data_IF_993321765999
#
_entry.id   IF_993321765999
#
_cell.length_a   1.000
_cell.length_b   1.000
_cell.length_c   1.000
_cell.angle_alpha   90.00
_cell.angle_beta   90.00
_cell.angle_gamma   90.00
#
_symmetry.space_group_name_H-M   'P 1'
#
loop_
_entity.id
_entity.type
_entity.pdbx_description
1 polymer ?
#
# COMPACT_ATOMS: atom_id res chain seq x y z
N UNK A 1 17.53 7.95 -25.83
CA UNK A 1 17.58 6.48 -25.53
C UNK A 1 17.11 6.55 -24.21
N UNK A 2 15.91 6.22 -24.23
CA UNK A 2 15.88 5.37 -22.52
C UNK A 2 16.85 5.09 -21.47
N UNK A 3 17.52 5.02 -20.62
CA UNK A 3 18.05 4.30 -19.74
C UNK A 3 17.37 2.88 -19.52
N UNK A 4 18.03 1.82 -20.02
CA UNK A 4 17.68 0.49 -19.69
C UNK A 4 18.86 0.70 -17.99
N UNK A 5 17.31 0.18 -16.88
CA UNK A 5 17.43 0.01 -15.43
C UNK A 5 18.52 -1.27 -15.46
N UNK A 6 19.87 -1.47 -15.69
CA UNK A 6 20.61 -2.60 -15.37
C UNK A 6 21.44 -2.43 -13.44
N UNK A 7 20.97 -3.22 -13.04
CA UNK A 7 21.43 -3.81 -11.62
C UNK A 7 21.11 -2.24 -10.85
N UNK A 8 19.67 -1.90 -10.53
CA UNK A 8 18.79 -1.34 -10.31
C UNK A 8 17.83 -2.03 -9.25
N UNK A 9 17.33 -1.07 -7.99
CA UNK A 9 16.57 -1.75 -7.17
C UNK A 9 15.75 -0.51 -7.03
N UNK A 10 13.96 -0.50 -7.58
CA UNK A 10 12.85 0.06 -7.52
C UNK A 10 12.04 -0.59 -6.63
N UNK A 11 11.17 0.66 -5.92
CA UNK A 11 10.20 -0.32 -4.77
C UNK A 11 8.77 0.39 -5.48
N UNK A 12 7.72 -1.07 -4.85
CA UNK A 12 6.49 -0.79 -5.41
C UNK A 12 5.96 -0.70 -4.57
N UNK A 13 5.68 0.77 -4.21
CA UNK A 13 4.31 1.12 -3.04
C UNK A 13 3.44 2.18 -3.31
N UNK A 14 2.13 2.74 -2.83
CA UNK A 14 1.25 3.19 -3.30
C UNK A 14 1.71 4.66 -2.62
N UNK A 15 2.58 4.61 -2.16
CA UNK A 15 3.06 6.60 -1.17
C UNK A 15 1.68 6.42 -0.27
N UNK A 16 0.51 6.17 0.43
CA UNK A 16 -0.25 5.57 1.46
C UNK A 16 0.25 4.63 2.48
N UNK A 17 1.02 5.18 3.11
CA UNK A 17 1.51 3.95 4.57
C UNK A 17 0.40 3.97 5.39
N UNK A 18 -0.36 3.08 5.70
CA UNK A 18 -0.98 2.52 6.50
C UNK A 18 -0.96 1.68 7.38
N UNK A 19 -1.22 2.02 9.19
CA UNK A 19 -1.10 0.84 9.98
C UNK A 19 -2.12 -0.78 9.81
N UNK A 20 -1.93 -1.64 10.39
CA UNK A 20 -2.62 -2.94 10.52
C UNK A 20 -3.64 -2.81 10.58
N UNK A 21 -3.73 -1.73 11.95
CA UNK A 21 -5.14 -1.51 12.07
C UNK A 21 -5.77 -0.76 11.01
N UNK A 22 -5.62 0.31 10.69
CA UNK A 22 -6.09 1.14 9.85
C UNK A 22 -6.56 0.15 8.81
N UNK A 23 -5.81 -0.52 7.89
CA UNK A 23 -6.58 -2.10 6.70
C UNK A 23 -7.61 -2.43 6.96
N UNK A 24 -7.35 -2.78 8.23
CA UNK A 24 -8.68 -3.48 9.19
C UNK A 24 -9.73 -3.02 9.08
N UNK A 25 -9.53 -1.90 9.65
CA UNK A 25 -10.67 -0.86 9.22
C UNK A 25 -11.36 -0.56 7.96
N UNK A 26 -10.50 0.05 7.37
CA UNK A 26 -10.83 -0.01 5.89
C UNK A 26 -11.39 -1.28 5.27
N UNK A 27 -11.34 -2.40 5.22
CA UNK A 27 -12.00 -3.73 4.96
C UNK A 27 -13.38 -3.70 5.58
N UNK A 28 -13.21 -3.57 6.82
CA UNK A 28 -14.72 -3.71 7.13
C UNK A 28 -15.48 -2.40 7.02
N UNK A 29 -15.43 -1.69 6.78
CA UNK A 29 -15.84 -0.28 6.29
C UNK A 29 -16.53 -0.84 4.56
N UNK A 30 -15.49 -1.33 3.68
CA UNK A 30 -15.56 -1.20 2.28
C UNK A 30 -17.07 -2.26 1.88
N UNK A 31 -17.31 -3.34 3.04
CA UNK A 31 -18.39 -4.24 2.75
C UNK A 31 -17.70 -5.29 1.80
N UNK A 32 -16.40 -5.06 1.09
CA UNK A 32 -16.04 -6.11 -0.15
C UNK A 32 -15.89 -7.66 0.44
N UNK A 33 -16.04 -8.01 1.58
CA UNK A 33 -16.13 -9.24 2.39
C UNK A 33 -16.79 -9.45 3.10
N UNK A 34 -17.25 -10.70 3.73
CA UNK A 34 -18.71 -11.07 4.28
C UNK A 34 -17.93 -10.87 5.95
N UNK A 35 -16.96 -11.48 5.67
CA UNK A 35 -16.13 -11.81 7.24
C UNK A 35 -15.99 -10.18 7.98
N UNK A 36 -16.27 -10.10 9.06
CA UNK A 36 -15.60 -9.20 9.59
C UNK A 36 -14.45 -9.61 10.47
N UNK A 37 -13.70 -8.58 10.84
CA UNK A 37 -12.39 -8.67 11.90
C UNK A 37 -12.67 -8.53 12.85
N UNK A 38 -12.36 -9.71 13.81
CA UNK A 38 -12.10 -9.82 15.04
C UNK A 38 -11.18 -8.87 15.97
N UNK A 39 -10.21 -8.30 15.33
CA UNK A 39 -9.18 -8.35 16.16
C UNK A 39 -7.59 -9.09 15.92
N UNK A 40 -6.69 -8.13 16.06
CA UNK A 40 -4.87 -9.07 16.11
C UNK A 40 -5.19 -9.67 17.25
N UNK A 41 -5.00 -10.72 17.27
CA UNK A 41 -3.86 -11.59 18.85
C UNK A 41 -2.86 -11.19 19.39
N UNK A 42 -2.50 -9.89 19.15
CA UNK A 42 -1.26 -9.59 19.71
C UNK A 42 -0.43 -7.97 19.22
N UNK A 43 -0.06 -7.47 20.06
CA UNK A 43 -0.04 -5.64 19.87
C UNK A 43 1.72 -5.43 20.14
N UNK A 44 2.21 -6.72 20.44
CA UNK A 44 3.92 -5.35 20.85
C UNK A 44 4.46 -6.22 20.13
N UNK A 45 4.31 -5.61 18.96
CA UNK A 45 5.28 -5.92 18.05
C UNK A 45 6.36 -4.94 17.09
N UNK A 46 6.92 -4.89 16.62
CA UNK A 46 8.12 -3.96 16.24
C UNK A 46 7.07 -2.75 15.40
N UNK A 47 7.27 -1.30 15.67
CA UNK A 47 6.43 -0.54 14.67
C UNK A 47 6.91 -0.94 12.72
N UNK A 48 6.09 -0.67 11.94
CA UNK A 48 6.30 -1.17 10.56
C UNK A 48 7.10 -0.07 9.75
N UNK A 49 7.60 0.04 8.57
CA UNK A 49 7.91 1.07 7.96
C UNK A 49 7.35 1.38 6.56
N UNK A 50 7.52 2.65 6.91
CA UNK A 50 6.86 3.61 5.55
C UNK A 50 7.86 3.40 4.56
N UNK A 51 7.01 3.51 3.09
CA UNK A 51 7.83 3.24 1.97
C UNK A 51 7.39 4.62 1.24
N UNK A 52 7.81 4.33 -0.26
CA UNK A 52 7.63 5.39 -0.71
C UNK A 52 8.22 5.16 -2.34
N UNK A 53 7.80 5.81 -3.28
CA UNK A 53 8.34 4.83 -4.87
C UNK A 53 8.66 6.04 -6.01
N UNK A 54 9.11 7.40 -4.97
CA UNK A 54 8.87 8.46 -5.76
C UNK A 54 10.14 8.43 -7.23
N UNK A 55 11.40 7.06 -6.14
CA UNK A 55 12.41 7.31 -7.78
C UNK A 55 11.65 6.46 -8.61
N UNK A 56 11.14 5.43 -8.50
CA UNK A 56 10.60 4.69 -9.43
C UNK A 56 9.77 5.14 -10.15
N UNK A 57 8.67 5.94 -10.13
CA UNK A 57 8.05 6.69 -11.11
C UNK A 57 8.74 7.87 -11.85
N UNK A 58 9.78 8.35 -10.91
CA UNK A 58 10.80 9.24 -11.87
C UNK A 58 11.46 8.73 -12.65
N UNK A 59 12.64 7.07 -12.20
CA UNK A 59 13.11 6.73 -13.32
C UNK A 59 12.30 5.76 -14.29
N UNK A 60 11.14 5.38 -14.13
CA UNK A 60 11.07 4.21 -14.82
C UNK A 60 9.46 4.91 -15.55
N UNK A 61 8.55 5.63 -14.45
CA UNK A 61 7.78 6.17 -15.06
C UNK A 61 6.52 5.24 -14.54
N UNK A 62 6.75 4.41 -13.70
CA UNK A 62 6.04 3.31 -12.69
C UNK A 62 5.15 3.79 -11.98
N UNK A 63 3.68 3.40 -12.12
CA UNK A 63 2.69 3.91 -11.16
C UNK A 63 1.87 3.02 -10.81
N UNK A 64 1.39 2.48 -9.25
CA UNK A 64 0.16 1.21 -9.12
C UNK A 64 -0.59 1.68 -9.85
N UNK A 65 -1.65 0.82 -9.94
CA UNK A 65 -3.25 0.36 -10.71
C UNK A 65 -4.12 0.85 -9.62
N UNK A 66 -4.21 1.41 -8.81
CA UNK A 66 -4.38 1.92 -7.49
C UNK A 66 -3.51 2.83 -6.53
N UNK A 67 -3.94 4.08 -6.82
CA UNK A 67 -2.83 5.04 -5.72
C UNK A 67 -3.20 4.76 -4.58
N UNK A 68 -4.27 4.02 -4.28
CA UNK A 68 -4.00 3.57 -2.20
C UNK A 68 -4.70 2.40 -1.75
N UNK A 69 -4.90 2.00 -0.82
CA UNK A 69 -5.72 0.74 -0.58
C UNK A 69 -7.12 0.59 -0.34
N UNK A 70 -7.19 2.03 0.07
CA UNK A 70 -8.42 2.61 -0.01
C UNK A 70 -9.11 2.54 -1.27
N UNK A 71 -8.50 3.21 -2.09
CA UNK A 71 -9.60 3.42 -3.54
C UNK A 71 -9.58 2.15 -4.24
N UNK A 72 -8.50 1.00 -4.25
CA UNK A 72 -8.27 -0.51 -4.45
C UNK A 72 -9.69 -0.88 -3.89
N UNK A 73 -10.24 -0.85 -2.24
CA UNK A 73 -11.57 -0.82 -1.98
C UNK A 73 -12.51 -0.44 -2.70
N UNK A 74 -12.82 0.46 -3.60
CA UNK A 74 -13.60 1.22 -3.83
C UNK A 74 -14.51 2.05 -2.58
N UNK A 75 -13.63 2.84 -1.92
CA UNK A 75 -13.94 4.00 -0.82
C UNK A 75 -13.00 5.20 -1.67
N UNK A 76 -14.01 6.13 -1.63
CA UNK A 76 -13.26 7.36 -2.02
C UNK A 76 -12.39 8.03 -0.86
N UNK A 77 -11.20 7.80 -1.30
CA UNK A 77 -10.35 9.43 -0.50
C UNK A 77 -10.98 10.25 0.14
#
# INVERSE_FOLDING_TARGET
MKKRPRSQIFLGCDNKPLSRQEIMDTVNRSGKFDTKFGGFTGTDGPLGKRMENSKTRAEVGWEPKYPSFTEFLGLSS
#
